data_IF_188066917589
#
_entry.id   IF_188066917589
#
_cell.length_a   1.000
_cell.length_b   1.000
_cell.length_c   1.000
_cell.angle_alpha   90.00
_cell.angle_beta   90.00
_cell.angle_gamma   90.00
#
_symmetry.space_group_name_H-M   'P 1'
#
loop_
_entity.id
_entity.type
_entity.pdbx_description
1 polymer ?
#
# COMPACT_ATOMS: atom_id res chain seq x y z
N UNK A 1 16.14 -11.80 -14.40
CA UNK A 1 16.76 -10.92 -13.46
C UNK A 1 15.57 -9.95 -13.24
N UNK A 2 14.84 -9.79 -11.55
CA UNK A 2 13.67 -8.73 -11.57
C UNK A 2 14.55 -7.01 -11.43
N UNK A 3 14.27 -6.42 -12.25
CA UNK A 3 14.69 -5.10 -12.86
C UNK A 3 13.67 -4.31 -12.72
N UNK A 4 13.61 -3.01 -11.42
CA UNK A 4 12.88 -1.71 -11.49
C UNK A 4 13.54 -0.59 -10.74
N UNK A 5 12.49 0.38 -11.22
CA UNK A 5 12.75 1.74 -10.99
C UNK A 5 11.73 2.41 -9.77
N UNK A 6 11.86 3.00 -8.89
CA UNK A 6 11.05 3.70 -8.41
C UNK A 6 11.04 5.58 -8.29
N UNK A 7 9.80 5.86 -7.76
CA UNK A 7 9.38 7.18 -7.95
C UNK A 7 8.78 7.43 -6.65
N UNK A 8 9.71 7.99 -5.63
CA UNK A 8 9.22 8.86 -4.44
C UNK A 8 8.05 9.84 -4.19
N UNK A 9 7.39 10.14 -3.62
CA UNK A 9 6.44 11.15 -3.63
C UNK A 9 7.50 11.73 -2.07
N UNK A 10 7.77 13.29 -1.95
CA UNK A 10 8.55 13.65 -1.12
C UNK A 10 7.11 14.52 -0.19
N UNK A 11 7.66 15.04 1.31
CA UNK A 11 6.57 15.66 1.91
C UNK A 11 5.52 15.56 2.41
N UNK A 12 4.97 14.01 2.17
CA UNK A 12 3.46 12.98 2.63
C UNK A 12 3.63 12.27 3.05
N UNK A 13 3.50 11.81 4.43
CA UNK A 13 3.72 11.08 5.27
C UNK A 13 2.65 10.10 4.55
N UNK A 14 3.43 8.33 4.48
CA UNK A 14 2.47 7.30 3.95
C UNK A 14 2.28 7.55 2.35
N UNK A 15 3.11 8.21 2.45
CA UNK A 15 2.41 8.80 0.31
C UNK A 15 3.15 7.53 -0.14
N UNK A 16 1.96 6.96 -1.30
CA UNK A 16 2.94 5.96 -2.08
C UNK A 16 4.16 6.23 -3.10
N UNK A 17 4.71 5.41 -3.22
CA UNK A 17 5.57 5.05 -3.89
C UNK A 17 5.40 4.49 -5.39
N UNK A 18 5.71 4.69 -6.69
CA UNK A 18 5.70 4.38 -7.84
C UNK A 18 6.32 3.09 -8.42
N UNK A 19 6.69 2.00 -8.58
CA UNK A 19 7.21 1.06 -9.58
C UNK A 19 7.21 1.13 -10.73
N UNK A 20 8.20 1.23 -11.57
CA UNK A 20 7.80 0.51 -13.17
C UNK A 20 8.71 -0.09 -13.01
N UNK A 21 8.01 -1.46 -13.65
CA UNK A 21 8.82 -2.95 -13.49
C UNK A 21 9.80 -2.95 -15.02
N UNK A 22 10.11 -2.02 -15.54
CA UNK A 22 10.81 -1.74 -17.28
C UNK A 22 10.32 -2.97 -17.65
N UNK A 23 11.01 -4.15 -18.17
CA UNK A 23 11.01 -4.94 -19.66
C UNK A 23 10.72 -6.01 -18.61
N UNK A 24 10.50 -6.22 -17.48
CA UNK A 24 10.02 -7.46 -16.43
C UNK A 24 8.69 -7.69 -16.31
N UNK A 25 8.25 -9.12 -16.10
CA UNK A 25 6.64 -9.39 -16.05
C UNK A 25 6.15 -8.58 -14.24
N UNK A 26 5.56 -7.99 -14.65
CA UNK A 26 4.63 -7.30 -12.88
C UNK A 26 4.53 -8.58 -12.13
N UNK A 27 4.61 -8.97 -10.79
CA UNK A 27 5.03 -9.50 -10.23
C UNK A 27 3.55 -10.30 -9.71
N UNK A 28 2.91 -9.80 -9.47
CA UNK A 28 1.29 -9.83 -9.58
C UNK A 28 0.82 -11.13 -10.40
N UNK A 29 1.39 -11.02 -11.69
CA UNK A 29 1.51 -12.46 -12.59
C UNK A 29 1.73 -13.65 -12.50
N UNK A 30 2.99 -13.58 -11.26
CA UNK A 30 2.88 -14.65 -11.14
C UNK A 30 2.77 -15.24 -9.40
N UNK A 31 2.28 -14.17 -9.17
CA UNK A 31 2.03 -14.41 -7.54
C UNK A 31 0.70 -15.76 -7.21
N UNK A 32 1.18 -16.27 -6.33
CA UNK A 32 0.32 -17.85 -6.22
C UNK A 32 -1.18 -17.07 -5.62
N UNK A 33 -1.99 -17.83 -6.86
CA UNK A 33 -3.69 -17.39 -6.74
C UNK A 33 -4.00 -17.84 -5.10
N UNK A 34 -4.93 -17.57 -4.49
CA UNK A 34 -5.99 -17.51 -3.84
C UNK A 34 -6.01 -16.74 -2.68
N UNK A 35 -5.06 -15.45 -2.69
CA UNK A 35 -5.19 -14.66 -1.57
C UNK A 35 -5.63 -13.38 -2.69
N UNK A 36 -6.51 -12.45 -1.72
CA UNK A 36 -7.29 -11.15 -2.58
C UNK A 36 -7.17 -10.17 -1.83
N UNK A 37 -6.79 -8.90 -1.64
CA UNK A 37 -6.42 -7.59 -0.94
C UNK A 37 -8.54 -7.25 -0.98
N UNK A 38 -8.83 -7.03 -0.09
CA UNK A 38 -10.24 -6.21 -0.03
C UNK A 38 -10.25 -5.53 0.35
N UNK A 39 -9.19 -4.56 1.15
CA UNK A 39 -9.17 -3.24 1.73
C UNK A 39 -7.67 -3.06 2.05
N UNK A 40 -7.05 -1.78 1.68
CA UNK A 40 -6.00 -1.26 2.02
C UNK A 40 -6.41 0.21 3.52
N UNK A 41 -6.23 0.12 4.44
CA UNK A 41 -6.56 1.21 5.61
C UNK A 41 -5.16 1.79 5.80
N UNK A 42 -5.53 3.57 5.38
CA UNK A 42 -4.46 3.99 6.07
C UNK A 42 -4.98 5.17 7.22
N UNK A 43 -4.72 5.38 8.40
CA UNK A 43 -5.02 6.17 9.42
C UNK A 43 -3.92 7.05 9.45
N UNK A 44 -3.96 8.13 9.20
CA UNK A 44 -2.88 9.60 9.52
C UNK A 44 -3.48 10.68 10.35
N UNK A 45 -2.49 11.74 10.60
CA UNK A 45 -3.00 12.78 11.45
C UNK A 45 -3.85 13.82 10.56
N UNK A 46 -3.57 13.70 9.25
CA UNK A 46 -3.89 14.37 8.11
C UNK A 46 -4.01 13.98 6.56
N UNK A 47 -5.48 13.51 6.59
CA UNK A 47 -5.31 12.74 4.84
C UNK A 47 -5.87 13.26 4.07
N UNK A 48 -5.74 14.57 3.89
CA UNK A 48 -5.92 15.74 2.71
C UNK A 48 -5.10 15.79 1.67
N UNK A 49 -3.55 15.35 2.30
CA UNK A 49 -2.63 15.07 1.14
C UNK A 49 -3.26 13.66 0.62
N UNK A 50 -3.06 12.74 1.40
CA UNK A 50 -3.15 11.43 0.70
C UNK A 50 -4.41 11.40 -0.12
N UNK A 51 -5.56 11.79 0.15
CA UNK A 51 -6.96 11.99 -0.22
C UNK A 51 -6.72 12.40 -2.04
N UNK A 52 -5.76 13.53 -2.17
CA UNK A 52 -5.16 13.67 -3.20
C UNK A 52 -4.40 13.28 -4.25
N UNK A 53 -3.75 12.69 -3.54
CA UNK A 53 -2.37 11.45 -4.31
C UNK A 53 -3.10 10.16 -4.17
N UNK A 54 -4.22 9.41 -3.67
CA UNK A 54 -4.57 8.05 -4.08
C UNK A 54 -5.97 8.10 -3.85
N UNK A 55 -6.96 9.38 -3.73
CA UNK A 55 -8.20 9.12 -3.26
C UNK A 55 -9.31 8.26 -4.37
N UNK A 56 -9.11 8.13 -5.48
CA UNK A 56 -9.45 7.11 -6.70
C UNK A 56 -9.02 6.16 -6.50
N UNK A 57 -7.89 5.19 -5.76
CA UNK A 57 -7.28 4.14 -5.48
C UNK A 57 -8.15 2.76 -5.47
N UNK A 58 -8.48 2.27 -5.72
CA UNK A 58 -9.60 0.97 -5.52
C UNK A 58 -9.33 0.54 -4.25
N UNK A 59 -10.31 0.10 -3.26
CA UNK A 59 -10.41 -0.65 -1.97
C UNK A 59 -9.05 -0.03 -0.95
N UNK A 60 -8.78 1.72 -1.40
CA UNK A 60 -8.18 2.25 -0.54
C UNK A 60 -9.02 3.33 0.32
N UNK A 61 -8.75 3.06 1.60
CA UNK A 61 -9.49 3.52 2.63
C UNK A 61 -8.55 4.80 3.45
N UNK A 62 -9.37 6.06 3.86
CA UNK A 62 -8.05 6.82 4.42
C UNK A 62 -8.92 7.20 5.98
N UNK A 63 -8.23 7.43 7.18
CA UNK A 63 -9.04 7.43 8.39
C UNK A 63 -8.08 8.74 9.08
N UNK A 64 -8.92 9.41 10.04
CA UNK A 64 -8.03 10.11 10.96
C UNK A 64 -7.67 9.78 12.06
N UNK A 65 -6.34 9.81 12.59
CA UNK A 65 -5.84 9.45 14.07
C UNK A 65 -4.16 9.81 14.43
N UNK A 66 -4.29 9.89 15.67
CA UNK A 66 -2.91 10.58 16.14
C UNK A 66 -1.47 9.97 15.18
N UNK A 67 -1.81 8.95 15.03
CA UNK A 67 -0.45 7.55 14.84
C UNK A 67 -0.70 7.26 13.68
N UNK A 68 0.26 7.24 12.93
CA UNK A 68 0.16 7.24 11.43
C UNK A 68 -0.05 5.07 11.14
N UNK A 69 -0.43 4.47 10.96
CA UNK A 69 -0.79 2.91 10.90
C UNK A 69 -1.21 2.62 9.42
N UNK A 70 -1.10 1.61 8.88
CA UNK A 70 -1.53 0.76 7.70
C UNK A 70 -2.28 -0.40 7.95
N UNK A 71 -3.36 -0.76 7.66
CA UNK A 71 -4.32 -2.24 7.91
C UNK A 71 -4.24 -2.75 6.39
N UNK A 72 -4.43 -3.78 6.01
CA UNK A 72 -4.71 -4.83 5.33
C UNK A 72 -5.45 -5.89 5.50
N UNK A 73 -7.04 -5.47 4.53
CA UNK A 73 -8.01 -7.26 4.95
C UNK A 73 -7.82 -7.75 3.81
N UNK A 74 -7.52 -9.37 4.21
CA UNK A 74 -7.08 -10.20 2.90
C UNK A 74 -8.01 -11.22 3.00
N UNK A 75 -8.71 -11.53 2.23
CA UNK A 75 -9.35 -12.73 1.67
C UNK A 75 -8.31 -13.99 1.38
N UNK A 76 -8.61 -15.37 2.31
CA UNK A 76 -7.41 -16.31 1.96
C UNK A 76 -8.31 -17.36 1.81
N UNK A 77 -7.63 -18.36 1.30
CA UNK A 77 -8.37 -19.74 1.20
C UNK A 77 -8.74 -20.49 3.00
N UNK A 78 -8.16 -19.45 3.61
CA UNK A 78 -8.08 -19.79 4.94
C UNK A 78 -9.62 -18.97 5.92
N UNK A 79 -10.15 -18.13 5.08
CA UNK A 79 -10.79 -17.19 5.56
C UNK A 79 -10.12 -16.07 5.51
N UNK A 80 -10.95 -14.43 6.36
CA UNK A 80 -10.49 -13.40 6.25
C UNK A 80 -9.18 -13.06 7.08
N UNK A 81 -8.13 -12.42 7.25
CA UNK A 81 -7.03 -11.78 7.79
C UNK A 81 -6.62 -10.54 7.96
N UNK A 82 -6.31 -9.71 9.09
CA UNK A 82 -5.99 -8.84 8.98
C UNK A 82 -5.17 -8.41 9.43
N UNK A 83 -3.77 -7.87 8.61
CA UNK A 83 -2.33 -7.82 8.40
C UNK A 83 -2.17 -6.28 8.56
N UNK A 84 -1.14 -5.86 9.99
CA UNK A 84 -1.39 -4.72 10.46
C UNK A 84 0.36 -3.84 10.71
N UNK A 85 0.72 -2.94 10.32
CA UNK A 85 1.66 -1.95 10.52
C UNK A 85 2.06 -1.41 11.50
N UNK A 86 2.32 -2.00 12.91
CA UNK A 86 2.94 -1.07 13.79
C UNK A 86 3.70 0.09 13.68
N UNK A 87 4.37 -0.49 12.68
CA UNK A 87 5.24 1.07 12.54
C UNK A 87 5.84 0.50 10.86
N UNK A 88 5.24 1.71 10.44
CA UNK A 88 5.45 1.78 8.39
C UNK A 88 7.02 2.43 8.61
N UNK A 89 7.47 1.50 8.39
CA UNK A 89 9.28 2.19 8.08
C UNK A 89 9.57 2.17 6.64
N UNK A 90 9.40 3.74 6.00
CA UNK A 90 10.20 3.76 5.20
C UNK A 90 11.36 3.22 5.00
N UNK A 91 11.46 1.93 4.36
CA UNK A 91 13.03 1.48 4.16
C UNK A 91 13.63 2.27 2.62
N UNK A 92 14.39 3.18 3.23
CA UNK A 92 15.49 4.15 2.21
C UNK A 92 15.90 3.20 1.62
N UNK A 93 15.87 3.16 0.80
CA UNK A 93 17.08 2.32 0.00
C UNK A 93 18.51 3.28 -0.50
#
# INVERSE_FOLDING_TARGET
LLQWQLLFIAGVELAPFFIDWLVCTHPAATSPPGCQLQELQITTAATAPLQRLCGQVPRLSLSQGPTASLRARLDTPRGEVWLESLEPRIALF
#
